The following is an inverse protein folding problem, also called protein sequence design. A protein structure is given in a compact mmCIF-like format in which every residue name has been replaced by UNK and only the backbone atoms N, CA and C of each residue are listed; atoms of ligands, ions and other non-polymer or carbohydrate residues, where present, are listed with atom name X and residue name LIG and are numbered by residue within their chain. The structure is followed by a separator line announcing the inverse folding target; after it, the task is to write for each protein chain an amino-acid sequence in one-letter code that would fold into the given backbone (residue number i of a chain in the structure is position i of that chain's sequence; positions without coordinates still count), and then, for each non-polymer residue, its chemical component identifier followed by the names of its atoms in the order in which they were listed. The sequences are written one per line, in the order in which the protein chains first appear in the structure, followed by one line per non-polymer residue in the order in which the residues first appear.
data_IF_385580209938
#
_entry.id   IF_385580209938
#
_cell.length_a   1.000
_cell.length_b   1.000
_cell.length_c   1.000
_cell.angle_alpha   90.00
_cell.angle_beta   90.00
_cell.angle_gamma   90.00
#
_symmetry.space_group_name_H-M   'P 1'
#
loop_
_entity.id
_entity.type
_entity.pdbx_description
1 polymer ?
#
# COMPACT_ATOMS: atom_id res chain seq x y z
N UNK A 1 -6.16 11.04 6.13
CA UNK A 1 -4.55 10.54 6.21
C UNK A 1 -3.81 10.71 5.03
N UNK A 2 -2.78 11.46 4.99
CA UNK A 2 -1.83 11.01 3.64
C UNK A 2 -0.53 11.55 4.06
N UNK A 3 -0.26 10.33 3.71
CA UNK A 3 1.66 9.65 3.67
C UNK A 3 2.20 9.58 2.52
N UNK A 4 3.40 9.67 2.39
CA UNK A 4 4.96 9.51 1.66
C UNK A 4 5.83 9.35 1.83
N UNK A 5 6.64 8.26 1.67
CA UNK A 5 7.62 7.82 2.00
C UNK A 5 8.76 7.07 1.17
N UNK A 6 10.29 7.63 0.69
CA UNK A 6 10.70 6.42 0.19
C UNK A 6 11.63 5.52 1.31
N UNK A 7 11.26 4.36 1.12
CA UNK A 7 12.39 3.19 1.45
C UNK A 7 13.78 2.29 0.73
N UNK A 8 14.67 2.21 0.79
CA UNK A 8 16.02 2.08 -0.03
C UNK A 8 15.51 -0.05 0.98
N UNK A 9 15.29 -0.82 -0.17
CA UNK A 9 15.27 -2.70 -0.12
C UNK A 9 15.77 -2.94 -1.47
N UNK A 10 17.04 -3.92 -0.78
CA UNK A 10 17.72 -4.48 -1.39
C UNK A 10 18.84 -3.40 -2.41
N UNK A 11 19.06 -2.01 -2.31
CA UNK A 11 19.76 -1.14 -2.78
C UNK A 11 19.20 -0.30 -3.64
N UNK A 12 17.61 -0.38 -4.12
CA UNK A 12 16.75 0.35 -4.59
C UNK A 12 15.98 0.83 -4.11
N UNK A 13 15.40 2.19 -4.23
CA UNK A 13 14.58 3.00 -3.78
C UNK A 13 12.96 2.96 -3.37
N UNK A 14 12.41 2.71 -2.91
CA UNK A 14 10.70 2.23 -2.86
C UNK A 14 9.94 2.96 -2.85
N UNK A 15 8.93 4.03 -3.32
CA UNK A 15 8.12 4.59 -2.81
C UNK A 15 7.11 4.42 -2.56
N UNK A 16 6.57 4.64 -1.75
CA UNK A 16 4.93 4.18 -1.35
C UNK A 16 3.91 5.56 -0.94
N UNK A 17 2.97 5.60 -1.56
CA UNK A 17 2.11 6.72 -0.84
C UNK A 17 0.80 6.07 -0.40
N UNK A 18 0.60 6.41 0.83
CA UNK A 18 -1.02 5.73 1.42
C UNK A 18 -1.78 7.20 1.65
N UNK A 19 -3.07 7.33 1.22
CA UNK A 19 -3.45 8.75 1.56
C UNK A 19 -5.40 7.77 1.62
N UNK A 20 -5.83 8.26 2.38
CA UNK A 20 -7.38 8.44 2.67
C UNK A 20 -8.34 8.95 1.44
N UNK A 21 -9.18 8.51 0.79
CA UNK A 21 -9.62 8.36 0.08
C UNK A 21 -11.15 8.49 0.00
N UNK A 22 -11.87 8.19 1.53
CA UNK A 22 -12.97 8.64 2.12
C UNK A 22 -12.72 8.12 3.44
N UNK A 23 -13.51 8.99 4.63
CA UNK A 23 -13.80 8.43 6.22
C UNK A 23 -15.29 8.71 6.13
N UNK A 24 -15.38 7.72 7.04
CA UNK A 24 -16.81 7.83 7.49
C UNK A 24 -17.15 7.14 9.12
N UNK A 25 -17.97 7.33 9.79
CA UNK A 25 -18.30 6.80 10.73
C UNK A 25 -18.08 5.01 11.39
N UNK A 26 -17.81 4.76 10.01
CA UNK A 26 -17.93 3.11 10.51
C UNK A 26 -16.64 2.35 9.55
N UNK A 27 -16.46 3.34 7.87
CA UNK A 27 -16.15 2.48 7.21
C UNK A 27 -14.43 3.83 6.76
N UNK A 28 -13.19 3.26 6.59
CA UNK A 28 -12.39 4.11 5.59
C UNK A 28 -12.13 3.43 4.20
N UNK A 29 -11.86 4.36 3.67
CA UNK A 29 -11.28 3.73 2.13
C UNK A 29 -9.91 3.99 1.71
N UNK A 30 -8.98 3.73 1.85
CA UNK A 30 -7.31 4.38 1.64
C UNK A 30 -7.60 3.66 0.08
N UNK A 31 -6.34 4.72 -0.50
CA UNK A 31 -6.24 4.71 -1.58
C UNK A 31 -4.25 4.53 -1.21
N UNK A 32 -3.87 3.45 -2.45
CA UNK A 32 -2.31 2.75 -1.91
C UNK A 32 -1.57 2.18 -3.36
N UNK A 33 -0.81 3.90 -3.38
CA UNK A 33 0.35 4.01 -4.42
C UNK A 33 1.62 2.87 -4.50
N UNK A 34 1.36 1.93 -5.53
CA UNK A 34 2.34 1.62 -5.88
C UNK A 34 2.72 1.50 -7.75
N UNK A 35 3.87 2.16 -7.47
CA UNK A 35 4.12 2.62 -8.98
C UNK A 35 5.42 1.34 -9.55
N UNK A 36 5.27 0.56 -10.20
CA UNK A 36 6.18 -0.24 -10.41
C UNK A 36 7.11 0.26 -11.27
N UNK A 37 7.21 1.95 -11.93
CA UNK A 37 8.63 2.44 -12.42
C UNK A 37 9.66 2.50 -11.05
N UNK A 38 9.10 3.13 -9.87
CA UNK A 38 10.59 3.23 -8.86
C UNK A 38 10.01 1.67 -7.90
N UNK A 39 8.44 1.11 -7.77
CA UNK A 39 9.24 -0.22 -6.51
C UNK A 39 9.47 -1.37 -8.02
N UNK A 40 9.89 -2.26 -7.33
CA UNK A 40 10.69 -3.24 -8.17
C UNK A 40 10.83 -4.42 -6.76
N UNK A 41 10.46 -4.02 -5.60
CA UNK A 41 10.61 -5.04 -4.43
C UNK A 41 9.14 -5.40 -3.98
N UNK A 42 9.30 -6.74 -3.68
CA UNK A 42 8.00 -7.31 -2.79
C UNK A 42 7.87 -5.76 -1.41
N UNK A 43 6.52 -5.75 -1.24
CA UNK A 43 6.16 -5.21 -0.40
C UNK A 43 4.97 -5.27 0.60
N UNK A 44 5.06 -5.20 1.92
CA UNK A 44 3.95 -5.46 2.70
C UNK A 44 3.58 -4.20 3.03
N UNK A 45 2.17 -3.57 3.29
CA UNK A 45 1.92 -2.51 4.26
C UNK A 45 0.72 -3.00 5.32
N UNK A 46 1.41 -2.49 6.38
CA UNK A 46 0.76 -2.73 7.74
C UNK A 46 0.44 -1.09 8.26
N UNK A 47 -0.72 -1.33 9.04
CA UNK A 47 -1.20 0.24 9.27
C UNK A 47 -1.54 -0.78 10.95
N UNK A 48 -0.83 0.38 11.99
CA UNK A 48 -0.66 -0.57 13.34
C UNK A 48 -0.74 -1.84 13.44
N UNK A 49 0.28 -2.14 12.96
CA UNK A 49 0.30 -3.95 12.95
C UNK A 49 -0.50 -5.08 12.22
N UNK A 50 -1.34 -4.05 11.69
CA UNK A 50 -2.07 -4.89 10.84
C UNK A 50 -2.24 -4.94 9.63
N UNK A 51 -2.02 -6.01 8.64
CA UNK A 51 -1.84 -6.54 6.83
C UNK A 51 -2.96 -5.87 6.30
N UNK A 52 -3.03 -4.89 5.80
CA UNK A 52 -3.60 -4.14 5.17
C UNK A 52 -4.14 -4.67 3.27
N UNK A 53 -2.22 -4.55 3.14
CA UNK A 53 -1.97 -5.59 1.48
C UNK A 53 -0.25 -5.64 1.21
N UNK A 54 -0.59 -6.44 0.36
CA UNK A 54 0.92 -6.90 -0.14
C UNK A 54 1.20 -6.88 -1.72
N UNK A 55 2.00 -6.57 -1.98
CA UNK A 55 2.76 -6.20 -3.95
C UNK A 55 3.81 -7.17 -3.80
N UNK A 56 3.83 -8.23 -4.60
CA UNK A 56 4.73 -9.18 -5.22
C UNK A 56 5.62 -7.81 -5.95
N UNK A 57 6.73 -8.23 -6.49
CA UNK A 57 7.66 -7.06 -7.31
C UNK A 57 7.51 -6.82 -8.80
N UNK A 58 6.49 -8.17 -9.18
CA UNK A 58 5.12 -7.62 -10.64
C UNK A 58 4.15 -6.46 -10.19
N UNK A 59 4.52 -6.09 -8.84
CA UNK A 59 3.04 -5.36 -8.59
C UNK A 59 1.48 -5.66 -8.43
N UNK A 60 1.57 -7.09 -8.34
CA UNK A 60 0.18 -8.05 -8.28
C UNK A 60 0.09 -7.78 -6.51
N UNK A 61 -1.21 -7.07 -6.25
CA UNK A 61 -1.55 -6.61 -4.81
C UNK A 61 -2.55 -8.38 -4.62
N UNK A 62 -2.32 -7.86 -3.19
CA UNK A 62 -3.11 -8.76 -2.42
C UNK A 62 -3.46 -8.37 -1.30
N UNK A 63 -4.97 -8.48 -1.07
CA UNK A 63 -5.35 -7.93 0.48
C UNK A 63 -5.00 -8.44 1.43
N UNK A 64 -4.56 -7.71 2.32
CA UNK A 64 -4.43 -8.37 4.11
C UNK A 64 -5.82 -8.51 4.54
N UNK A 65 -5.49 -9.16 5.97
CA UNK A 65 -6.55 -9.31 6.63
C UNK A 65 -7.72 -8.63 6.95
N UNK A 66 -6.27 -7.25 7.02
CA UNK A 66 -8.19 -5.96 7.52
C UNK A 66 -7.82 -5.01 6.45
N UNK A 67 -7.73 -5.59 4.92
CA UNK A 67 -7.33 -4.52 3.63
C UNK A 67 -9.04 -5.06 3.44
N UNK A 68 -9.50 -5.41 3.73
CA UNK A 68 -11.17 -5.44 3.09
C UNK A 68 -11.42 -6.10 1.27
N UNK A 69 -12.27 -5.18 0.72
CA UNK A 69 -11.88 -5.48 -0.48
C UNK A 69 -11.24 -4.30 -1.58
N UNK A 70 -10.31 -5.10 -2.28
CA UNK A 70 -9.80 -3.89 -3.24
C UNK A 70 -10.51 -3.78 -4.63
N UNK A 71 -10.45 -2.61 -4.98
CA UNK A 71 -10.86 -2.46 -6.40
C UNK A 71 -9.29 -1.56 -6.64
N UNK A 72 -9.77 -2.14 -8.35
CA UNK A 72 -8.64 -1.41 -9.22
C UNK A 72 -9.24 -0.06 -9.36
N UNK A 73 -8.64 0.95 -9.13
CA UNK A 73 -9.23 2.72 -9.79
C UNK A 73 -8.69 2.97 -11.32
#
# INVERSE_FOLDING_TARGET
FDYSGEFTVGGSAQKIRVHTHSLTATNTSLSVNHDMTDNTKAVEILIDNKSIVSYTAAGVATAGAFGGAMTAQ
#
